data_IF_787521543213
#
_entry.id   IF_787521543213
#
_cell.length_a   1.000
_cell.length_b   1.000
_cell.length_c   1.000
_cell.angle_alpha   90.00
_cell.angle_beta   90.00
_cell.angle_gamma   90.00
#
_symmetry.space_group_name_H-M   'P 1'
#
loop_
_entity.id
_entity.type
_entity.pdbx_description
1 polymer ?
#
# COMPACT_ATOMS: atom_id res chain seq x y z
N UNK A 1 37.98 -5.27 -29.67
CA UNK A 1 37.60 -6.10 -28.85
C UNK A 1 36.26 -5.83 -28.62
N UNK A 2 34.96 -7.15 -29.10
CA UNK A 2 33.47 -6.58 -29.20
C UNK A 2 32.71 -6.39 -27.42
N UNK A 3 32.35 -5.22 -27.55
CA UNK A 3 31.60 -5.31 -26.55
C UNK A 3 30.09 -6.07 -26.92
N UNK A 4 29.83 -6.98 -26.14
CA UNK A 4 28.77 -7.65 -26.36
C UNK A 4 27.91 -7.12 -25.41
N UNK A 5 26.43 -6.84 -26.31
CA UNK A 5 25.71 -6.35 -26.06
C UNK A 5 24.70 -7.16 -25.18
N UNK A 6 24.05 -7.41 -24.01
CA UNK A 6 22.68 -8.26 -23.79
C UNK A 6 21.65 -8.07 -25.22
N UNK A 7 21.10 -9.65 -25.24
CA UNK A 7 20.51 -9.53 -26.56
C UNK A 7 18.84 -9.12 -26.08
N UNK A 8 18.46 -8.27 -27.00
CA UNK A 8 16.53 -7.85 -26.54
C UNK A 8 15.69 -8.56 -26.06
N UNK A 9 16.02 -10.19 -25.69
CA UNK A 9 15.03 -11.41 -25.36
C UNK A 9 15.09 -11.39 -23.92
N UNK A 10 16.24 -11.04 -23.06
CA UNK A 10 16.27 -11.32 -21.72
C UNK A 10 15.73 -9.78 -21.04
N UNK A 11 16.14 -8.78 -21.96
CA UNK A 11 14.97 -7.51 -21.50
C UNK A 11 13.39 -7.87 -21.06
N UNK A 12 12.80 -8.50 -22.09
CA UNK A 12 11.79 -8.84 -22.00
C UNK A 12 11.00 -10.02 -20.77
N UNK A 13 12.07 -10.69 -20.83
CA UNK A 13 11.93 -11.78 -19.68
C UNK A 13 12.16 -11.34 -18.37
N UNK A 14 12.92 -10.15 -17.64
CA UNK A 14 13.03 -9.77 -16.44
C UNK A 14 11.75 -8.42 -16.40
N UNK A 15 10.93 -8.14 -17.35
CA UNK A 15 9.81 -7.21 -17.33
C UNK A 15 9.01 -8.07 -17.23
N UNK A 16 8.89 -9.83 -17.12
CA UNK A 16 8.07 -10.77 -17.40
C UNK A 16 7.78 -11.01 -16.31
N UNK A 17 8.88 -11.37 -15.15
CA UNK A 17 9.13 -12.21 -14.19
C UNK A 17 9.10 -10.90 -12.87
N UNK A 18 9.59 -9.68 -13.13
CA UNK A 18 8.59 -8.55 -12.65
C UNK A 18 7.28 -8.27 -12.13
N UNK A 19 6.42 -9.14 -12.68
CA UNK A 19 4.70 -8.70 -13.46
C UNK A 19 3.91 -9.91 -12.45
N UNK A 20 5.01 -10.90 -11.61
CA UNK A 20 4.12 -12.32 -11.52
C UNK A 20 3.81 -12.05 -9.99
N UNK A 21 4.00 -11.38 -9.39
CA UNK A 21 3.42 -11.67 -7.72
C UNK A 21 3.08 -10.01 -7.25
N UNK A 22 1.95 -9.60 -7.67
CA UNK A 22 1.51 -8.49 -6.83
C UNK A 22 0.15 -9.67 -6.25
N UNK A 23 -0.07 -9.39 -4.63
CA UNK A 23 -1.20 -10.11 -3.83
C UNK A 23 -1.27 -11.60 -3.72
N UNK A 24 -0.76 -12.63 -3.12
CA UNK A 24 -1.02 -14.19 -2.39
C UNK A 24 -1.28 -13.84 -0.96
N UNK A 25 -3.05 -14.34 -1.31
CA UNK A 25 -3.35 -14.26 -0.60
C UNK A 25 -2.92 -15.68 0.38
N UNK A 26 -2.20 -15.83 1.09
CA UNK A 26 -1.49 -16.78 2.17
C UNK A 26 -1.68 -16.90 3.56
N UNK A 27 -2.29 -17.44 4.43
CA UNK A 27 -2.65 -17.90 5.83
C UNK A 27 -2.23 -16.90 6.88
N UNK A 28 -1.65 -16.20 6.50
CA UNK A 28 -1.33 -14.82 7.94
C UNK A 28 -2.19 -13.29 7.86
N UNK A 29 -2.34 -12.87 8.55
CA UNK A 29 -3.81 -11.57 8.62
C UNK A 29 -3.47 -10.48 7.78
N UNK A 30 -2.24 -10.91 6.84
CA UNK A 30 -2.59 -9.69 5.57
C UNK A 30 -3.03 -10.09 4.61
N UNK A 31 -4.12 -9.65 4.32
CA UNK A 31 -4.91 -10.06 3.21
C UNK A 31 -5.06 -8.70 1.89
N UNK A 32 -3.96 -7.47 2.53
CA UNK A 32 -4.32 -6.24 1.90
C UNK A 32 -3.09 -5.77 1.53
N UNK A 33 -1.89 -6.02 1.50
CA UNK A 33 -0.71 -5.49 0.61
C UNK A 33 0.58 -6.81 0.24
N UNK A 34 0.61 -6.76 -0.80
CA UNK A 34 2.28 -7.27 -1.27
C UNK A 34 2.39 -6.12 -1.81
N UNK A 35 3.39 -5.46 -2.13
CA UNK A 35 4.22 -4.90 -3.30
C UNK A 35 5.98 -5.01 -2.56
N UNK A 36 6.25 -5.66 -3.82
CA UNK A 36 8.24 -5.54 -3.90
C UNK A 36 8.33 -4.74 -4.86
N UNK A 37 9.26 -3.78 -4.44
CA UNK A 37 9.56 -2.91 -5.23
C UNK A 37 11.30 -3.51 -5.35
N UNK A 38 11.25 -3.56 -7.36
CA UNK A 38 12.20 -3.66 -8.39
C UNK A 38 13.38 -2.67 -7.90
N UNK A 39 13.45 -1.89 -6.71
CA UNK A 39 14.78 -1.63 -6.56
C UNK A 39 16.02 -2.13 -6.05
N UNK A 40 17.32 -2.25 -6.28
CA UNK A 40 18.40 -2.53 -5.13
C UNK A 40 18.36 -2.63 -4.03
N UNK A 41 18.09 -1.57 -3.24
CA UNK A 41 17.07 -1.15 -2.15
C UNK A 41 16.04 -1.61 -2.06
N UNK A 42 15.78 -2.80 -1.36
CA UNK A 42 14.53 -2.85 -0.68
C UNK A 42 14.06 -1.70 0.29
N UNK A 43 12.78 -0.96 -0.01
CA UNK A 43 12.59 0.27 0.98
C UNK A 43 11.08 -0.07 1.64
N UNK A 44 10.29 -1.10 1.11
CA UNK A 44 8.72 -1.61 2.19
C UNK A 44 9.37 -2.95 2.52
N UNK A 45 9.00 -3.14 3.66
CA UNK A 45 8.94 -4.47 3.80
C UNK A 45 7.65 -5.05 4.02
N UNK A 46 7.26 -5.78 2.73
CA UNK A 46 6.32 -6.80 3.02
C UNK A 46 6.39 -7.83 3.68
N UNK A 47 6.43 -7.94 5.08
CA UNK A 47 6.19 -9.28 5.87
C UNK A 47 4.39 -10.20 5.41
N UNK A 48 5.30 -11.16 4.78
CA UNK A 48 4.31 -12.23 4.19
C UNK A 48 5.31 -13.44 4.34
N UNK A 49 6.40 -13.17 3.54
CA UNK A 49 7.23 -14.09 2.89
C UNK A 49 7.79 -15.24 4.26
N UNK A 50 8.18 -14.69 5.06
CA UNK A 50 9.22 -15.25 5.59
C UNK A 50 8.89 -15.94 7.25
N UNK A 51 7.98 -16.32 7.99
CA UNK A 51 7.42 -16.05 9.47
C UNK A 51 6.70 -17.22 9.50
N UNK A 52 7.14 -18.24 8.69
CA UNK A 52 6.80 -19.91 8.48
C UNK A 52 7.12 -20.72 10.15
N UNK A 53 8.36 -20.10 10.65
CA UNK A 53 9.04 -20.49 12.17
C UNK A 53 9.19 -19.48 12.68
N UNK A 54 8.70 -18.75 13.40
CA UNK A 54 9.84 -17.90 14.62
C UNK A 54 9.23 -18.90 15.63
N UNK A 55 10.43 -19.87 15.74
CA UNK A 55 10.65 -20.03 17.53
C UNK A 55 12.08 -19.12 18.17
N UNK A 56 11.60 -18.37 18.27
CA UNK A 56 12.53 -17.26 19.06
C UNK A 56 12.24 -17.71 20.03
N UNK A 57 13.05 -18.26 20.88
CA UNK A 57 13.10 -18.28 22.47
C UNK A 57 12.10 -17.13 23.69
N UNK A 58 11.70 -16.12 22.95
CA UNK A 58 11.07 -15.07 23.29
C UNK A 58 9.31 -15.43 22.60
N UNK A 59 8.66 -15.46 23.58
CA UNK A 59 6.94 -15.34 23.35
C UNK A 59 6.76 -14.18 22.99
N UNK A 60 6.88 -13.47 23.71
CA UNK A 60 6.84 -11.95 23.20
C UNK A 60 7.11 -11.21 21.66
N UNK A 61 7.79 -11.57 21.27
CA UNK A 61 8.82 -11.64 19.88
C UNK A 61 7.82 -12.39 18.78
N UNK A 62 7.44 -13.40 19.19
CA UNK A 62 6.45 -14.54 18.35
C UNK A 62 5.39 -13.97 18.44
N UNK A 63 4.95 -13.57 19.13
CA UNK A 63 2.93 -12.51 19.27
C UNK A 63 3.56 -11.37 18.66
N UNK A 64 4.23 -10.67 18.45
CA UNK A 64 4.45 -9.38 18.10
C UNK A 64 4.45 -9.58 16.56
N UNK A 65 5.39 -11.02 15.58
CA UNK A 65 5.12 -11.05 14.41
C UNK A 65 3.86 -11.50 14.13
N UNK A 66 3.12 -12.01 14.88
CA UNK A 66 1.70 -12.75 14.63
C UNK A 66 0.85 -11.80 14.26
N UNK A 67 0.47 -10.10 15.23
CA UNK A 67 -0.15 -9.40 15.16
C UNK A 67 -0.35 -8.55 13.76
N UNK A 68 -1.44 -7.91 13.94
CA UNK A 68 -1.69 -6.89 13.03
C UNK A 68 -1.09 -5.23 13.59
N UNK A 69 -0.36 -5.30 14.14
CA UNK A 69 0.49 -4.19 14.29
C UNK A 69 1.49 -4.84 13.53
N UNK A 70 1.99 -6.02 13.61
CA UNK A 70 3.52 -6.30 12.79
C UNK A 70 3.38 -6.38 10.87
N UNK A 71 2.02 -4.91 10.73
CA UNK A 71 1.71 -5.10 9.20
C UNK A 71 2.10 -4.06 8.46
N UNK A 72 1.75 -3.78 7.38
CA UNK A 72 1.76 -2.46 6.68
C UNK A 72 0.19 -2.28 6.55
N UNK A 73 -0.89 -2.04 7.62
CA UNK A 73 -2.36 -1.94 7.33
C UNK A 73 -2.41 -1.27 8.47
N UNK A 74 -4.45 -1.21 8.38
CA UNK A 74 -4.56 -0.52 9.57
C UNK A 74 -4.91 -1.23 11.07
N UNK A 75 -4.97 -1.14 12.04
CA UNK A 75 -5.52 -1.02 13.41
C UNK A 75 -6.63 -0.72 13.92
N UNK A 76 -7.43 -1.27 14.25
CA UNK A 76 -8.70 -0.50 14.38
C UNK A 76 -8.92 -0.13 16.42
N UNK A 77 -8.82 0.83 16.77
CA UNK A 77 -8.56 0.35 18.68
C UNK A 77 -7.54 -0.09 19.00
N UNK A 78 -6.74 -0.30 18.05
CA UNK A 78 -5.54 -1.04 18.76
C UNK A 78 -5.26 -2.69 18.82
N UNK A 79 -6.63 -3.47 18.05
CA UNK A 79 -6.93 -4.60 18.27
C UNK A 79 -6.30 -5.12 16.34
N UNK A 80 -5.99 -6.83 17.47
CA UNK A 80 -5.85 -7.54 16.06
C UNK A 80 -7.04 -7.69 15.10
N UNK A 81 -6.98 -8.07 14.05
CA UNK A 81 -8.05 -8.37 13.19
C UNK A 81 -8.60 -9.78 13.25
N UNK A 82 -7.74 -10.55 13.98
CA UNK A 82 -8.02 -11.96 14.44
C UNK A 82 -7.58 -12.17 16.58
N UNK A 83 -8.16 -12.43 17.00
CA UNK A 83 -8.39 -12.98 18.51
C UNK A 83 -7.14 -14.21 18.23
N UNK A 84 -6.11 -14.09 18.87
CA UNK A 84 -4.96 -15.19 18.84
C UNK A 84 -5.27 -15.32 20.69
N UNK A 85 -4.69 -16.81 21.26
CA UNK A 85 -3.99 -17.50 22.36
C UNK A 85 -3.01 -18.15 21.59
N UNK A 86 -2.31 -18.08 22.83
CA UNK A 86 -0.81 -19.06 22.29
C UNK A 86 -0.56 -20.12 21.60
N UNK A 87 -0.73 -20.14 20.30
CA UNK A 87 -0.65 -21.17 18.88
C UNK A 87 -1.53 -21.08 17.91
N UNK A 88 -2.61 -20.77 18.40
CA UNK A 88 -3.21 -20.66 16.85
C UNK A 88 -4.59 -19.63 17.23
N UNK A 89 -5.24 -18.73 15.75
CA UNK A 89 -6.50 -17.86 16.30
C UNK A 89 -7.87 -18.46 17.04
N UNK A 90 -8.44 -18.21 17.80
CA UNK A 90 -9.62 -18.16 18.27
C UNK A 90 -10.83 -17.58 17.45
N UNK A 91 -12.13 -17.95 17.50
CA UNK A 91 -13.09 -17.67 16.30
C UNK A 91 -13.19 -17.44 14.99
N UNK A 92 -14.25 -16.85 14.69
CA UNK A 92 -14.49 -16.02 13.27
C UNK A 92 -13.23 -15.61 12.44
N UNK A 93 -12.56 -16.02 11.38
CA UNK A 93 -11.45 -15.44 11.28
C UNK A 93 -12.00 -14.00 10.25
N UNK A 94 -11.11 -12.99 10.18
CA UNK A 94 -10.96 -11.83 8.94
C UNK A 94 -11.61 -12.17 7.92
N UNK A 95 -13.10 -11.94 6.98
CA UNK A 95 -12.91 -12.15 5.30
C UNK A 95 -12.63 -10.78 4.97
N UNK A 96 -11.89 -11.19 4.03
CA UNK A 96 -11.34 -10.17 2.74
C UNK A 96 -11.66 -10.86 1.38
N UNK A 97 -12.35 -9.75 0.61
CA UNK A 97 -13.12 -9.84 -0.66
C UNK A 97 -11.95 -8.77 -1.49
N UNK A 98 -11.06 -9.20 -2.80
CA UNK A 98 -10.88 -8.53 -3.64
C UNK A 98 -11.92 -8.44 -4.77
N UNK A 99 -12.44 -6.95 -4.41
CA UNK A 99 -13.71 -6.68 -5.40
C UNK A 99 -12.97 -6.39 -7.05
N UNK A 100 -12.06 -6.14 -7.17
CA UNK A 100 -11.26 -6.26 -8.68
C UNK A 100 -9.45 -5.97 -8.43
N UNK A 101 -9.09 -6.03 -9.90
CA UNK A 101 -7.98 -5.84 -10.31
C UNK A 101 -7.97 -5.77 -11.80
N UNK A 102 -6.68 -4.95 -12.01
CA UNK A 102 -6.79 -4.55 -13.86
C UNK A 102 -4.97 -4.18 -13.74
N UNK A 103 -4.61 -5.17 -14.65
CA UNK A 103 -3.29 -4.73 -14.62
C UNK A 103 -3.11 -4.74 -16.32
N UNK A 104 -2.00 -3.27 -16.45
CA UNK A 104 -1.18 -2.82 -17.48
C UNK A 104 -0.11 -2.86 -17.65
N UNK A 105 0.39 -2.13 -18.85
CA UNK A 105 1.76 -1.82 -18.93
C UNK A 105 2.03 -0.62 -18.13
N UNK A 106 1.22 0.51 -17.65
CA UNK A 106 1.23 2.00 -17.22
C UNK A 106 0.58 2.24 -15.95
N UNK A 107 -0.71 1.33 -15.86
CA UNK A 107 -1.54 1.70 -14.59
C UNK A 107 -2.56 0.17 -14.27
N UNK A 108 -1.96 -0.36 -13.18
CA UNK A 108 -2.35 -0.96 -12.32
C UNK A 108 -3.43 -0.77 -11.35
N UNK A 109 -4.40 -1.25 -11.40
CA UNK A 109 -5.63 -1.27 -10.35
C UNK A 109 -5.85 -1.71 -9.05
N UNK A 110 -6.25 -2.19 -7.92
CA UNK A 110 -6.50 -3.22 -7.46
C UNK A 110 -7.48 -2.88 -6.14
N UNK A 111 -8.31 -3.23 -5.50
CA UNK A 111 -9.08 -2.58 -4.62
C UNK A 111 -9.67 -4.18 -3.65
N UNK A 112 -9.75 -3.72 -2.43
CA UNK A 112 -10.81 -5.16 -1.59
C UNK A 112 -11.13 -4.48 -0.46
N UNK A 113 -11.96 -5.23 0.15
CA UNK A 113 -12.10 -4.99 1.09
C UNK A 113 -11.76 -6.08 2.67
N UNK A 114 -11.83 -5.83 3.81
CA UNK A 114 -11.55 -6.28 4.89
C UNK A 114 -12.86 -6.39 6.17
N UNK A 115 -12.90 -7.18 6.81
CA UNK A 115 -14.04 -6.83 7.90
C UNK A 115 -13.37 -8.25 8.69
N UNK A 116 -13.15 -7.76 9.93
CA UNK A 116 -12.68 -8.18 11.10
C UNK A 116 -13.98 -8.52 11.79
N UNK A 117 -13.78 -10.04 12.64
CA UNK A 117 -14.53 -10.04 13.78
C UNK A 117 -14.12 -9.37 15.14
N UNK A 118 -13.48 -8.29 15.52
CA UNK A 118 -12.64 -7.99 16.51
C UNK A 118 -13.44 -6.68 16.43
N UNK A 119 -13.74 -5.90 15.50
CA UNK A 119 -14.04 -4.69 15.42
C UNK A 119 -15.45 -4.73 14.56
N UNK A 120 -15.95 -3.10 13.98
CA UNK A 120 -17.50 -3.18 13.40
C UNK A 120 -16.67 -2.19 12.28
N UNK A 121 -15.06 -1.46 12.52
CA UNK A 121 -15.06 -1.62 11.09
C UNK A 121 -14.73 -2.05 9.53
N UNK A 122 -15.25 -1.86 8.22
CA UNK A 122 -15.29 -2.27 7.39
C UNK A 122 -13.65 -1.42 6.37
N UNK A 123 -13.01 -2.26 6.35
CA UNK A 123 -11.74 -1.82 5.80
C UNK A 123 -11.50 -2.25 4.33
N UNK A 124 -11.69 -0.74 3.32
CA UNK A 124 -11.30 -0.89 2.12
C UNK A 124 -9.90 -0.23 1.63
N UNK A 125 -9.20 -1.51 0.97
CA UNK A 125 -8.46 -0.51 0.17
C UNK A 125 -7.72 -1.08 -0.82
N UNK A 126 -7.34 0.66 -1.68
CA UNK A 126 -7.23 0.65 -2.77
C UNK A 126 -5.82 0.58 -3.39
N UNK A 127 -5.28 0.10 -4.57
CA UNK A 127 -3.59 0.34 -4.87
C UNK A 127 -3.87 0.67 -6.06
N UNK A 128 -3.45 2.11 -6.31
CA UNK A 128 -2.72 2.12 -7.89
C UNK A 128 -1.07 2.26 -7.96
N UNK A 129 -0.88 1.24 -9.20
CA UNK A 129 0.53 1.21 -9.54
C UNK A 129 0.55 2.08 -10.60
N UNK A 130 1.28 3.78 -10.84
CA UNK A 130 0.98 4.76 -12.25
C UNK A 130 2.59 4.35 -12.86
N UNK A 131 2.78 4.01 -14.01
CA UNK A 131 3.76 4.01 -14.77
C UNK A 131 5.41 3.40 -14.60
N UNK A 132 5.27 2.04 -13.78
CA UNK A 132 6.16 1.86 -13.48
C UNK A 132 6.90 2.64 -12.04
N UNK A 133 6.02 3.50 -11.81
CA UNK A 133 7.67 4.47 -10.89
C UNK A 133 6.97 4.77 -9.42
N UNK A 134 5.33 4.75 -8.83
CA UNK A 134 5.16 5.15 -7.67
C UNK A 134 3.55 4.44 -7.55
N UNK A 135 3.31 4.09 -6.06
CA UNK A 135 1.55 3.86 -5.82
C UNK A 135 1.45 5.15 -4.72
N UNK A 136 -0.04 4.78 -5.29
CA UNK A 136 -0.95 5.54 -4.54
C UNK A 136 -2.00 4.48 -3.87
N UNK A 137 -1.83 4.89 -2.38
CA UNK A 137 -2.98 3.78 -2.00
C UNK A 137 -3.94 4.63 -0.84
N UNK A 138 -5.27 4.51 -1.64
CA UNK A 138 -6.31 4.85 -0.14
C UNK A 138 -6.82 3.32 0.80
N UNK A 139 -7.12 3.91 2.06
CA UNK A 139 -7.39 3.30 2.99
C UNK A 139 -8.58 3.92 3.31
N UNK A 140 -9.84 3.38 3.36
CA UNK A 140 -11.08 4.25 3.97
C UNK A 140 -11.70 2.89 5.07
N UNK A 141 -11.75 3.82 6.64
CA UNK A 141 -12.33 2.95 6.79
C UNK A 141 -13.63 3.24 7.50
N UNK A 142 -14.31 2.50 7.89
CA UNK A 142 -16.39 2.85 7.90
C UNK A 142 -16.77 1.60 9.39
N UNK A 143 -16.82 2.28 10.44
CA UNK A 143 -17.06 1.96 12.21
C UNK A 143 -18.97 2.41 11.53
N UNK A 144 -19.67 1.73 12.54
CA UNK A 144 -20.91 2.28 13.20
C UNK A 144 -20.65 2.95 14.26
N UNK A 145 -19.36 2.66 14.97
CA UNK A 145 -19.20 3.97 16.22
C UNK A 145 -17.71 4.62 15.98
N UNK A 146 -17.45 5.56 16.74
CA UNK A 146 -16.39 6.51 16.53
C UNK A 146 -15.16 5.33 17.07
N UNK A 147 -13.89 5.26 15.62
CA UNK A 147 -12.76 4.48 16.51
C UNK A 147 -11.63 5.45 16.44
N UNK A 148 -10.54 4.39 17.26
CA UNK A 148 -8.90 5.16 16.76
C UNK A 148 -8.39 4.80 15.55
N UNK A 149 -8.05 4.83 14.47
CA UNK A 149 -7.38 3.99 13.71
C UNK A 149 -6.11 4.72 13.42
N UNK A 150 -5.15 3.59 13.36
CA UNK A 150 -3.54 3.23 12.80
C UNK A 150 -3.37 2.58 11.85
N UNK A 151 -2.85 3.83 10.77
CA UNK A 151 -2.03 3.26 9.35
C UNK A 151 -1.06 3.16 9.63
N UNK A 152 -0.13 1.74 9.28
CA UNK A 152 1.06 1.61 9.04
C UNK A 152 1.49 1.15 7.78
N UNK A 153 3.17 1.47 8.09
CA UNK A 153 4.12 1.32 7.20
C UNK A 153 5.40 0.96 7.74
N UNK A 154 5.69 -0.77 7.57
CA UNK A 154 7.08 -1.27 7.88
C UNK A 154 7.92 -0.94 6.70
N UNK A 155 9.35 0.16 7.57
CA UNK A 155 10.16 0.36 6.72
C UNK A 155 11.33 -0.65 6.69
N UNK A 156 12.17 -0.69 6.40
CA UNK A 156 13.37 -1.73 6.19
C UNK A 156 14.44 -1.74 7.55
N UNK A 157 15.28 -2.35 7.55
CA UNK A 157 16.38 -2.29 8.47
C UNK A 157 17.08 -0.85 7.88
N UNK A 158 17.55 -1.02 6.87
CA UNK A 158 18.52 0.66 6.35
C UNK A 158 17.91 1.77 6.76
N UNK A 159 16.29 1.70 7.12
CA UNK A 159 15.75 3.04 7.39
C UNK A 159 15.88 3.58 8.92
N UNK A 160 16.69 2.66 9.72
CA UNK A 160 16.87 2.63 10.96
C UNK A 160 17.61 4.00 11.47
N UNK A 161 17.30 4.56 12.11
CA UNK A 161 18.12 6.01 12.73
C UNK A 161 18.41 7.11 11.35
N UNK A 162 17.79 6.53 10.02
CA UNK A 162 17.62 7.62 9.02
C UNK A 162 16.15 8.23 8.46
N UNK A 163 14.77 7.40 8.83
CA UNK A 163 13.94 8.18 8.83
C UNK A 163 13.70 9.36 9.64
N UNK A 164 13.07 10.24 8.77
CA UNK A 164 12.33 11.12 9.41
C UNK A 164 11.05 11.83 8.81
N UNK A 165 10.03 12.03 9.76
CA UNK A 165 9.15 12.36 9.80
C UNK A 165 8.90 13.66 10.14
N UNK A 166 8.06 14.31 8.85
CA UNK A 166 7.36 15.83 8.39
C UNK A 166 5.99 15.75 8.76
N UNK A 167 5.71 16.60 10.02
CA UNK A 167 4.69 17.41 10.34
C UNK A 167 3.58 17.86 9.81
N UNK A 168 2.09 18.73 9.93
CA UNK A 168 1.78 20.10 9.39
C UNK A 168 1.15 19.67 8.72
N UNK A 169 0.65 20.79 7.53
CA UNK A 169 -0.35 20.72 7.03
C UNK A 169 -0.20 19.72 5.53
N UNK A 170 0.68 19.17 5.53
CA UNK A 170 1.64 17.68 3.98
C UNK A 170 2.30 17.37 4.66
N UNK A 171 1.96 16.02 6.01
CA UNK A 171 2.95 15.03 6.62
C UNK A 171 3.86 14.61 5.35
N UNK A 172 4.89 13.97 5.82
CA UNK A 172 5.46 13.16 5.28
C UNK A 172 6.42 12.62 5.86
N UNK A 173 7.06 11.27 5.43
CA UNK A 173 8.11 10.23 5.55
C UNK A 173 9.16 10.44 5.12
N UNK A 174 10.52 10.32 4.96
CA UNK A 174 11.67 10.82 4.12
C UNK A 174 12.47 9.21 4.72
N UNK A 175 12.77 8.51 4.21
CA UNK A 175 13.86 7.34 4.40
C UNK A 175 14.42 6.83 3.41
N UNK A 176 15.65 6.55 3.39
CA UNK A 176 16.77 5.71 2.35
C UNK A 176 15.99 5.42 1.21
N UNK A 177 15.62 5.78 -0.20
CA UNK A 177 14.94 5.58 -0.91
C UNK A 177 13.37 5.34 -1.56
N UNK A 178 13.21 6.11 -0.36
CA UNK A 178 11.64 6.17 -0.04
C UNK A 178 11.43 7.45 0.43
N UNK A 179 10.02 7.91 -0.12
CA UNK A 179 8.87 9.10 0.42
C UNK A 179 7.60 8.34 0.52
N UNK A 180 7.17 8.60 1.98
CA UNK A 180 5.49 8.44 1.92
C UNK A 180 4.82 9.78 1.69
N UNK A 181 3.61 10.38 1.62
CA UNK A 181 3.50 11.51 1.26
C UNK A 181 1.70 11.37 1.62
N UNK A 182 0.98 11.74 2.71
CA UNK A 182 -0.24 11.85 2.97
C UNK A 182 -0.94 12.64 2.61
N UNK A 183 -2.34 12.82 2.16
CA UNK A 183 -3.36 13.73 1.32
C UNK A 183 -4.09 14.53 2.48
N UNK A 184 -4.10 14.12 3.68
CA UNK A 184 -4.54 15.13 4.72
C UNK A 184 -3.49 15.43 5.73
N UNK A 185 -3.60 16.48 6.91
CA UNK A 185 -2.71 16.85 7.79
C UNK A 185 -2.95 15.59 9.29
N UNK A 186 -2.66 14.28 9.06
CA UNK A 186 -2.84 13.53 10.02
C UNK A 186 -1.37 13.72 10.98
N UNK A 187 -2.07 12.91 12.05
CA UNK A 187 -1.07 12.76 13.27
C UNK A 187 0.08 11.48 12.81
N UNK A 188 1.60 12.45 12.46
CA UNK A 188 2.58 11.06 12.04
C UNK A 188 3.32 11.13 12.75
N UNK A 189 3.73 9.28 13.32
CA UNK A 189 5.12 9.43 13.92
C UNK A 189 6.02 8.24 13.73
N UNK A 190 6.81 8.09 14.03
CA UNK A 190 8.14 6.85 13.56
C UNK A 190 8.23 6.01 15.05
N UNK A 191 7.58 5.08 15.48
CA UNK A 191 8.13 3.85 16.17
C UNK A 191 9.18 2.78 15.74
N UNK A 192 9.70 2.08 16.83
CA UNK A 192 10.38 1.20 17.25
C UNK A 192 9.48 -0.18 16.43
N UNK A 193 9.67 -0.83 15.81
CA UNK A 193 9.48 -2.17 15.19
C UNK A 193 10.71 -2.83 14.82
N UNK A 194 10.37 -4.19 14.73
CA UNK A 194 11.26 -5.45 13.94
C UNK A 194 11.08 -6.28 12.44
N UNK A 195 11.85 -6.73 11.85
CA UNK A 195 11.76 -7.55 10.88
C UNK A 195 12.26 -8.55 11.35
N UNK A 196 11.73 -9.60 10.62
CA UNK A 196 12.40 -10.95 10.72
C UNK A 196 12.85 -11.72 8.95
N UNK A 197 14.06 -11.13 8.40
CA UNK A 197 14.38 -11.49 7.20
C UNK A 197 14.98 -12.95 7.04
N UNK A 198 15.13 -13.25 8.16
CA UNK A 198 15.66 -15.09 7.99
C UNK A 198 14.95 -15.87 9.78
N UNK A 199 14.67 -17.42 9.56
CA UNK A 199 14.33 -18.04 10.83
C UNK A 199 15.29 -17.31 11.81
N UNK A 200 14.59 -17.06 12.96
CA UNK A 200 15.17 -16.82 14.34
C UNK A 200 15.98 -15.69 14.61
N UNK A 201 16.13 -14.53 13.08
CA UNK A 201 16.86 -13.38 13.64
C UNK A 201 15.68 -12.28 13.14
N UNK A 202 15.97 -11.51 14.53
CA UNK A 202 14.79 -10.20 14.16
C UNK A 202 15.70 -8.96 14.04
N UNK A 203 15.80 -8.48 13.49
CA UNK A 203 15.97 -6.91 13.27
C UNK A 203 15.40 -5.62 13.34
N UNK A 204 15.87 -4.56 13.95
CA UNK A 204 15.26 -3.32 14.30
C UNK A 204 14.95 -2.72 13.22
N UNK A 205 13.88 -2.44 12.82
CA UNK A 205 13.17 -1.06 11.54
C UNK A 205 12.33 -0.40 12.10
N UNK A 206 12.23 0.30 11.80
CA UNK A 206 11.33 1.80 11.63
C UNK A 206 9.60 1.60 11.75
N UNK A 207 8.71 2.20 11.92
CA UNK A 207 7.19 1.76 11.16
C UNK A 207 7.24 3.44 12.02
N UNK A 208 5.73 3.00 10.69
CA UNK A 208 5.84 4.86 10.36
C UNK A 208 3.95 4.54 10.85
N UNK A 209 3.43 5.33 11.83
CA UNK A 209 2.29 4.97 12.03
C UNK A 209 1.73 6.71 12.10
N UNK A 210 0.30 6.57 11.35
CA UNK A 210 -0.46 7.44 10.98
C UNK A 210 -1.81 7.01 11.67
N UNK A 211 -2.18 8.46 12.60
CA UNK A 211 -2.82 8.05 13.28
C UNK A 211 -4.24 9.06 12.85
N UNK A 212 -5.81 8.72 12.93
CA UNK A 212 -7.17 9.52 13.05
C UNK A 212 -7.61 8.63 14.68
N UNK A 213 -8.11 9.85 15.17
CA UNK A 213 -9.03 9.77 16.28
C UNK A 213 -10.29 10.11 16.31
N UNK A 214 -11.18 8.97 17.10
CA UNK A 214 -12.54 9.41 17.11
C UNK A 214 -13.57 9.79 16.08
N UNK A 215 -12.83 8.92 15.00
CA UNK A 215 -13.89 8.88 13.88
C UNK A 215 -15.00 7.53 13.55
N UNK A 216 -16.41 7.58 12.35
CA UNK A 216 -16.46 6.95 11.83
C UNK A 216 -15.99 6.29 10.73
N UNK A 217 -15.40 7.60 9.80
CA UNK A 217 -15.17 7.76 8.42
C UNK A 217 -13.94 8.25 8.38
N UNK A 218 -12.62 7.06 8.59
CA UNK A 218 -11.13 7.49 8.03
C UNK A 218 -10.95 7.12 6.80
N UNK A 219 -10.19 8.29 6.34
CA UNK A 219 -9.56 7.93 5.05
C UNK A 219 -8.20 8.53 4.85
N UNK A 220 -7.26 7.42 4.53
CA UNK A 220 -5.69 7.92 4.37
C UNK A 220 -5.49 7.82 2.95
N UNK A 221 -5.04 8.64 2.05
CA UNK A 221 -4.57 8.58 1.38
C UNK A 221 -2.70 8.55 1.09
N UNK A 222 -2.25 7.59 0.33
CA UNK A 222 -0.69 7.84 0.62
C UNK A 222 -0.43 7.76 -0.75
N UNK A 223 1.14 8.66 -0.92
CA UNK A 223 1.72 8.22 -2.13
C UNK A 223 3.04 7.79 -1.78
N UNK A 224 3.38 6.56 -2.11
CA UNK A 224 4.45 6.11 -2.04
C UNK A 224 5.32 5.56 -2.52
N UNK A 225 6.62 6.13 -2.86
CA UNK A 225 7.06 6.55 -4.40
C UNK A 225 8.79 6.42 -3.58
N UNK A 226 9.40 5.57 -4.76
CA UNK A 226 10.49 5.25 -4.79
C UNK A 226 11.93 7.04 -4.70
N UNK A 227 12.86 7.38 -3.70
CA UNK A 227 13.51 8.56 -4.12
C UNK A 227 14.98 8.28 -4.41
N UNK A 228 15.60 9.06 -4.91
CA UNK A 228 16.81 9.03 -5.41
C UNK A 228 17.52 9.59 -4.00
N UNK A 229 18.84 9.45 -3.43
CA UNK A 229 19.63 10.38 -2.17
C UNK A 229 19.60 11.84 -3.02
N UNK A 230 19.08 12.86 -2.03
CA UNK A 230 19.05 14.35 -2.26
C UNK A 230 18.04 14.48 -3.17
N UNK A 231 17.21 13.67 -3.64
CA UNK A 231 16.14 14.55 -4.07
C UNK A 231 14.96 14.89 -3.39
N UNK A 232 14.42 15.73 -3.50
CA UNK A 232 13.12 16.66 -2.57
C UNK A 232 12.15 15.63 -3.00
N UNK A 233 11.11 15.98 -1.74
CA UNK A 233 10.32 15.12 -1.28
C UNK A 233 8.73 15.40 -2.18
N UNK A 234 8.61 14.55 -3.00
CA UNK A 234 7.40 15.12 -3.77
C UNK A 234 5.96 15.31 -3.00
N UNK A 235 5.10 16.70 -3.60
CA UNK A 235 4.46 17.13 -2.75
C UNK A 235 2.78 16.27 -3.80
N UNK A 236 1.47 16.39 -2.89
CA UNK A 236 0.73 15.48 -2.80
C UNK A 236 -0.33 16.62 -2.83
N UNK A 237 -1.86 16.86 -3.59
CA UNK A 237 -2.68 17.81 -2.89
C UNK A 237 -3.83 16.65 -3.07
N UNK A 238 -5.05 16.58 -2.04
CA UNK A 238 -6.10 15.72 -2.67
C UNK A 238 -7.22 17.12 -3.52
N UNK A 239 -7.67 17.05 -4.01
CA UNK A 239 -8.91 17.99 -4.86
C UNK A 239 -10.08 17.41 -4.69
N UNK A 240 -10.81 16.34 -3.90
CA UNK A 240 -12.15 16.02 -4.12
C UNK A 240 -12.24 16.00 -2.38
N UNK A 241 -12.80 16.43 -1.91
CA UNK A 241 -13.80 15.98 -0.38
C UNK A 241 -13.67 14.00 -0.45
N UNK A 242 -13.60 13.81 0.86
CA UNK A 242 -14.01 12.46 1.22
C UNK A 242 -15.25 11.95 0.91
N UNK A 243 -16.32 12.44 0.78
CA UNK A 243 -17.51 11.68 0.12
C UNK A 243 -17.46 11.56 -1.20
N UNK A 244 -16.70 12.49 -2.43
CA UNK A 244 -16.71 12.15 -3.49
C UNK A 244 -16.55 10.90 -4.41
N UNK A 245 -17.67 10.86 -5.03
CA UNK A 245 -18.02 9.55 -5.56
C UNK A 245 -16.16 9.37 -6.63
N UNK A 246 -15.66 10.21 -7.23
CA UNK A 246 -14.19 10.34 -7.62
C UNK A 246 -13.74 10.73 -6.69
N UNK A 247 -12.36 10.17 -6.32
CA UNK A 247 -11.10 10.72 -6.04
C UNK A 247 -10.27 11.41 -7.05
N UNK A 248 -9.75 12.40 -6.65
CA UNK A 248 -8.57 13.08 -7.74
C UNK A 248 -7.93 13.76 -6.58
N UNK A 249 -6.49 13.43 -7.05
CA UNK A 249 -4.84 13.67 -6.15
C UNK A 249 -4.66 14.67 -7.74
N UNK A 250 -3.26 15.23 -7.10
CA UNK A 250 -2.50 15.85 -8.12
C UNK A 250 -1.03 15.75 -7.37
N UNK A 251 -0.14 15.11 -8.22
CA UNK A 251 1.44 14.74 -8.01
C UNK A 251 2.47 15.68 -8.30
N UNK A 252 3.31 16.18 -7.85
CA UNK A 252 4.46 17.06 -8.20
C UNK A 252 5.25 16.28 -7.76
N UNK A 253 7.01 16.24 -8.28
CA UNK A 253 8.10 15.94 -8.14
C UNK A 253 8.28 14.72 -8.71
N UNK A 254 7.35 13.80 -9.45
CA UNK A 254 7.65 12.91 -9.62
C UNK A 254 7.89 13.19 -11.26
N UNK A 255 8.30 11.25 -12.01
CA UNK A 255 8.76 10.75 -13.14
C UNK A 255 9.87 12.10 -13.60
N UNK A 256 9.70 12.24 -15.12
CA UNK A 256 10.98 13.08 -15.69
C UNK A 256 10.71 14.73 -15.01
N UNK A 257 10.14 14.93 -14.20
CA UNK A 257 9.89 16.17 -13.48
C UNK A 257 8.43 16.52 -13.98
N UNK A 258 7.20 15.69 -14.61
CA UNK A 258 5.86 16.22 -14.72
C UNK A 258 4.83 16.08 -13.74
N UNK A 259 4.03 17.21 -13.98
CA UNK A 259 2.65 16.63 -12.45
C UNK A 259 1.89 15.43 -12.89
N UNK A 260 1.00 14.83 -12.55
CA UNK A 260 0.22 13.45 -12.65
C UNK A 260 -0.73 14.00 -11.73
N UNK A 261 -1.99 14.12 -12.44
CA UNK A 261 -3.37 14.31 -11.92
C UNK A 261 -4.01 12.50 -12.05
N UNK A 262 -3.99 12.12 -10.98
CA UNK A 262 -4.44 10.66 -10.79
C UNK A 262 -5.83 10.50 -10.27
N UNK A 263 -6.83 10.31 -10.93
CA UNK A 263 -8.27 9.92 -10.87
C UNK A 263 -8.79 8.31 -10.07
N UNK A 264 -9.59 8.26 -9.51
CA UNK A 264 -10.35 6.72 -9.47
C UNK A 264 -11.67 7.09 -8.52
N UNK A 265 -12.20 5.87 -8.78
CA UNK A 265 -13.92 5.88 -8.30
C UNK A 265 -13.67 5.05 -7.17
N UNK A 266 -14.46 5.68 -6.00
CA UNK A 266 -14.19 5.07 -4.56
C UNK A 266 -15.10 3.81 -4.62
N UNK A 267 -16.45 3.74 -5.58
CA UNK A 267 -17.32 2.22 -5.18
C UNK A 267 -16.23 1.61 -5.98
N UNK A 268 -15.40 1.75 -7.25
CA UNK A 268 -14.74 0.72 -7.97
C UNK A 268 -15.29 0.66 -9.77
N UNK A 269 -16.55 1.44 -9.17
CA UNK A 269 -17.60 1.00 -10.60
C UNK A 269 -17.00 2.13 -11.55
N UNK A 270 -17.26 1.87 -13.39
CA UNK A 270 -17.16 3.23 -14.12
C UNK A 270 -17.56 4.01 -13.88
N UNK A 271 -17.31 5.22 -13.97
CA UNK A 271 -18.20 6.76 -13.88
C UNK A 271 -16.98 7.99 -14.96
N UNK A 272 -17.28 8.90 -14.72
CA UNK A 272 -16.92 10.42 -15.25
C UNK A 272 -15.80 10.36 -14.19
N UNK A 273 -14.92 10.41 -14.56
CA UNK A 273 -13.72 10.55 -13.50
C UNK A 273 -13.38 12.32 -13.65
N UNK A 274 -13.78 13.26 -14.37
CA UNK A 274 -13.59 14.59 -14.46
C UNK A 274 -12.53 14.59 -14.74
N UNK A 275 -10.90 13.85 -15.33
CA UNK A 275 -9.79 14.65 -16.11
C UNK A 275 -9.43 13.84 -17.26
N UNK A 276 -10.80 12.95 -17.65
CA UNK A 276 -10.33 12.30 -18.87
C UNK A 276 -11.75 12.15 -19.57
N UNK A 277 -12.13 12.31 -20.94
CA UNK A 277 -13.72 11.67 -21.91
C UNK A 277 -13.59 10.72 -21.50
N UNK A 278 -15.01 10.64 -21.04
CA UNK A 278 -15.70 9.35 -21.22
C UNK A 278 -15.37 8.57 -19.68
N UNK A 279 -16.01 7.36 -19.34
CA UNK A 279 -16.45 6.72 -18.07
C UNK A 279 -15.06 5.66 -18.27
N UNK A 280 -14.64 5.92 -16.53
CA UNK A 280 -12.89 4.61 -16.69
C UNK A 280 -13.29 4.54 -14.93
N UNK A 281 -12.80 3.73 -14.38
CA UNK A 281 -12.48 3.40 -13.11
C UNK A 281 -11.16 4.26 -12.32
N UNK A 282 -10.07 4.05 -13.58
CA UNK A 282 -8.82 5.36 -12.93
C UNK A 282 -8.57 6.07 -13.86
N UNK A 283 -8.18 7.02 -13.75
CA UNK A 283 -6.95 7.39 -14.93
C UNK A 283 -5.67 8.19 -14.55
N UNK A 284 -5.14 8.39 -15.28
CA UNK A 284 -3.82 9.81 -14.47
C UNK A 284 -3.68 10.33 -15.93
N UNK A 285 -3.48 11.96 -15.99
CA UNK A 285 -2.66 12.73 -16.52
C UNK A 285 -1.82 13.47 -16.30
N UNK A 286 -0.40 13.02 -17.19
CA UNK A 286 0.51 12.91 -16.47
C UNK A 286 0.96 14.41 -18.06
N UNK A 287 1.55 15.69 -17.32
CA UNK A 287 1.78 16.63 -17.91
C UNK A 287 3.54 16.96 -17.53
N UNK A 288 4.32 16.65 -18.97
CA UNK A 288 5.53 16.95 -18.97
C UNK A 288 6.12 18.39 -19.16
N UNK A 289 7.44 18.44 -18.88
CA UNK A 289 7.76 19.68 -18.45
C UNK A 289 7.65 20.50 -19.69
N UNK A 290 7.62 19.97 -20.77
CA UNK A 290 7.25 20.64 -22.05
C UNK A 290 5.77 20.49 -22.45
N UNK A 291 5.32 20.77 -21.75
CA UNK A 291 3.87 20.71 -21.93
C UNK A 291 3.00 19.63 -22.13
N UNK A 292 3.51 18.93 -22.98
CA UNK A 292 3.04 16.95 -23.95
C UNK A 292 1.92 16.66 -22.71
N UNK A 293 0.83 16.05 -22.47
CA UNK A 293 0.37 15.17 -21.71
C UNK A 293 0.33 14.02 -22.60
N UNK A 294 0.15 12.92 -21.45
CA UNK A 294 0.09 11.45 -21.94
C UNK A 294 -0.96 11.32 -20.96
N UNK A 295 -1.66 10.05 -21.23
CA UNK A 295 -2.64 9.71 -20.64
C UNK A 295 -3.00 8.59 -20.24
N UNK A 296 -2.93 7.74 -19.27
CA UNK A 296 -3.44 5.98 -18.96
C UNK A 296 -4.85 5.80 -18.51
N UNK A 297 -5.45 4.89 -18.31
CA UNK A 297 -6.92 4.45 -18.32
C UNK A 297 -7.17 3.05 -17.92
N UNK A 298 -7.61 2.88 -17.06
CA UNK A 298 -8.42 1.35 -16.72
C UNK A 298 -9.74 1.78 -16.93
N UNK A 299 -10.34 1.14 -18.00
CA UNK A 299 -11.44 1.41 -18.98
C UNK A 299 -12.53 -0.40 -19.57
N UNK A 300 -11.70 -1.72 -18.37
CA UNK A 300 -12.24 -2.64 -18.73
C UNK A 300 -13.07 -3.40 -17.64
N UNK A 301 -13.70 -4.31 -17.55
CA UNK A 301 -14.46 -5.29 -16.88
C UNK A 301 -13.84 -5.43 -15.64
N UNK A 302 -13.85 -5.66 -14.58
CA UNK A 302 -13.56 -6.49 -13.61
C UNK A 302 -13.31 -7.77 -13.72
N UNK A 303 -12.04 -8.59 -14.16
CA UNK A 303 -12.10 -10.45 -13.61
C UNK A 303 -12.94 -10.70 -12.70
N UNK A 304 -13.47 -11.81 -12.98
CA UNK A 304 -14.45 -12.52 -12.08
C UNK A 304 -14.00 -12.54 -10.62
N UNK A 305 -14.96 -11.51 -9.45
CA UNK A 305 -14.60 -11.78 -7.86
C UNK A 305 -14.29 -13.05 -7.58
N UNK A 306 -12.89 -12.90 -6.96
CA UNK A 306 -12.70 -14.23 -6.20
C UNK A 306 -12.90 -14.08 -5.14
N UNK A 307 -13.74 -14.77 -4.10
CA UNK A 307 -14.12 -15.02 -3.29
C UNK A 307 -13.26 -15.77 -2.78
N UNK A 308 -12.38 -15.47 -1.58
CA UNK A 308 -11.06 -16.32 -1.04
C UNK A 308 -11.79 -17.16 0.45
N UNK A 309 -12.37 -18.09 0.68
CA UNK A 309 -12.36 -19.16 1.74
C UNK A 309 -11.17 -19.50 2.23
N UNK A 310 -11.04 -19.78 3.77
CA UNK A 310 -9.71 -20.20 4.00
C UNK A 310 -9.65 -22.19 3.96
N UNK A 311 -10.87 -22.54 3.49
CA UNK A 311 -11.43 -23.76 3.51
C UNK A 311 -11.22 -24.53 1.93
N UNK A 312 -10.84 -23.63 0.69
CA UNK A 312 -10.50 -23.89 -0.41
C UNK A 312 -9.14 -24.61 -1.26
N UNK A 313 -9.18 -26.19 0.21
CA UNK A 313 -7.94 -27.43 -0.26
C UNK A 313 -7.95 -27.21 -1.90
N UNK A 314 -6.91 -27.33 -2.28
CA UNK A 314 -6.27 -28.66 -3.39
C UNK A 314 -4.94 -28.47 -2.82
#
# INVERSE_FOLDING_TARGET
>A
MRRHGVPPRERTRARRDARARLIACHRHEDRMMTVCPQSPQRVLCVTDREDRNIDVADDAVSQWFKGTVARSTVTVDGLDQVSYRPGRPKGPLPRATLLGRFQSDTLDLSWGEAVSPCDDAVHQRRILFVAGEYWVIEDRLIGARPHRYDLRFHLTPDASCHAVAYGGGHPAVWAPGLALVFGAPHKVALQHGRVSPRFAISESAPIVVVTEDETCDARFITLAAPLAAGAPLPRMRVRTGGQAPVTVIEIEGRGRQGRDVVAWTTGGDRGPLGIVAGAGRAAVVRTLTDGTCVTWRVDGDAPSCQTWSPNSRR
#
